data_IF_925718680741
#
_entry.id   IF_925718680741
#
_cell.length_a   1.000
_cell.length_b   1.000
_cell.length_c   1.000
_cell.angle_alpha   90.00
_cell.angle_beta   90.00
_cell.angle_gamma   90.00
#
_symmetry.space_group_name_H-M   'P 1'
#
loop_
_entity.id
_entity.type
_entity.pdbx_description
1 polymer ?
#
# COMPACT_ATOMS: atom_id res chain seq x y z
N UNK A 1 3.67 9.68 -12.84
CA UNK A 1 4.38 8.80 -11.98
C UNK A 1 4.26 7.13 -12.00
N UNK A 2 2.63 6.71 -12.19
CA UNK A 2 2.48 5.03 -12.19
C UNK A 2 2.32 4.94 -13.92
N UNK A 3 2.26 5.59 -14.68
CA UNK A 3 2.37 4.94 -16.31
C UNK A 3 4.02 4.72 -16.25
N UNK A 4 5.36 4.77 -15.32
CA UNK A 4 6.48 4.30 -15.75
C UNK A 4 6.48 3.22 -14.72
N UNK A 5 5.42 2.59 -13.87
CA UNK A 5 5.84 1.55 -13.02
C UNK A 5 5.44 0.21 -13.55
N UNK A 6 4.80 0.19 -14.81
CA UNK A 6 4.04 -1.26 -14.86
C UNK A 6 4.70 -1.79 -15.91
N UNK A 7 4.94 -2.72 -16.87
CA UNK A 7 5.40 -3.21 -17.53
C UNK A 7 4.24 -3.18 -18.96
N UNK A 8 2.94 -2.87 -18.45
CA UNK A 8 2.11 -2.74 -20.13
C UNK A 8 2.18 -1.20 -20.09
N UNK A 9 3.31 -0.23 -19.48
CA UNK A 9 3.59 0.86 -20.14
C UNK A 9 4.86 1.47 -20.49
N UNK A 10 5.22 0.24 -20.19
CA UNK A 10 7.18 0.24 -20.23
C UNK A 10 7.50 -0.91 -20.70
N UNK A 11 8.01 -1.28 -22.07
CA UNK A 11 8.47 -2.51 -22.50
C UNK A 11 9.94 -2.71 -21.28
N UNK A 12 10.77 -1.80 -20.65
CA UNK A 12 11.93 -1.49 -19.78
C UNK A 12 11.25 -2.25 -18.40
N UNK A 13 10.49 -1.66 -18.31
CA UNK A 13 9.34 -2.34 -16.66
C UNK A 13 9.63 -3.71 -16.43
N UNK A 14 10.36 -4.62 -15.31
CA UNK A 14 10.01 -5.70 -15.13
C UNK A 14 9.04 -6.31 -14.37
N UNK A 15 8.19 -5.28 -13.55
CA UNK A 15 7.38 -5.62 -12.45
C UNK A 15 6.00 -5.17 -13.21
N UNK A 16 5.07 -6.42 -12.68
CA UNK A 16 3.64 -6.41 -13.48
C UNK A 16 2.81 -5.48 -11.91
N UNK A 17 2.18 -4.73 -11.63
CA UNK A 17 1.56 -3.78 -11.02
C UNK A 17 -0.05 -4.43 -11.01
N UNK A 18 -0.27 -4.43 -9.72
CA UNK A 18 -2.14 -4.43 -9.14
C UNK A 18 -2.34 -2.92 -9.12
N UNK A 19 -3.10 -2.32 -9.67
CA UNK A 19 -4.22 -0.61 -9.17
C UNK A 19 -5.19 -1.24 -8.95
N UNK A 20 -5.67 -0.63 -8.34
CA UNK A 20 -7.48 -0.39 -7.59
C UNK A 20 -8.38 0.25 -8.91
N UNK A 21 -7.83 1.05 -9.76
CA UNK A 21 -8.50 1.95 -10.80
C UNK A 21 -8.92 1.06 -12.01
N UNK A 22 -7.74 0.01 -12.12
CA UNK A 22 -7.22 -0.94 -13.27
C UNK A 22 -8.17 -2.35 -13.13
N UNK A 23 -7.45 -2.77 -11.75
CA UNK A 23 -7.68 -4.18 -11.98
C UNK A 23 -8.90 -4.55 -10.69
N UNK A 24 -9.32 -3.84 -10.17
CA UNK A 24 -10.45 -4.32 -8.94
C UNK A 24 -11.58 -4.57 -9.64
N UNK A 25 -12.17 -5.10 -9.39
CA UNK A 25 -13.71 -6.12 -10.28
C UNK A 25 -14.88 -5.41 -9.91
N UNK A 26 -15.20 -4.98 -10.75
CA UNK A 26 -16.72 -3.90 -10.58
C UNK A 26 -17.60 -4.80 -9.80
N UNK A 27 -18.37 -4.16 -9.00
CA UNK A 27 -19.40 -4.98 -8.34
C UNK A 27 -18.88 -5.97 -6.91
N UNK A 28 -17.79 -5.85 -7.40
CA UNK A 28 -17.18 -6.84 -5.94
C UNK A 28 -17.09 -5.80 -4.72
N UNK A 29 -16.91 -6.48 -3.62
CA UNK A 29 -16.71 -5.53 -2.23
C UNK A 29 -15.49 -5.28 -2.24
N UNK A 30 -15.26 -3.93 -2.29
CA UNK A 30 -13.79 -3.25 -2.16
C UNK A 30 -12.91 -3.43 -1.01
N UNK A 31 -13.14 -4.61 0.02
CA UNK A 31 -12.30 -4.81 0.97
C UNK A 31 -12.17 -6.34 0.39
N UNK A 32 -12.79 -6.93 -0.51
CA UNK A 32 -12.73 -7.81 -1.16
C UNK A 32 -11.53 -8.04 -1.80
N UNK A 33 -11.49 -7.22 -2.97
CA UNK A 33 -10.61 -6.51 -4.00
C UNK A 33 -9.38 -6.43 -3.42
N UNK A 34 -9.28 -5.40 -2.15
CA UNK A 34 -7.77 -5.02 -1.64
C UNK A 34 -7.00 -6.20 -0.98
N UNK A 35 -8.01 -7.91 -0.72
CA UNK A 35 -7.48 -8.29 -0.03
C UNK A 35 -6.94 -9.30 -1.07
N UNK A 36 -7.84 -9.58 -2.16
CA UNK A 36 -6.92 -10.24 -3.32
C UNK A 36 -5.36 -9.78 -3.79
N UNK A 37 -5.71 -8.28 -4.16
CA UNK A 37 -4.74 -7.69 -4.71
C UNK A 37 -3.61 -7.84 -4.13
N UNK A 38 -3.82 -7.80 -2.51
CA UNK A 38 -2.34 -7.80 -1.90
C UNK A 38 -1.99 -9.69 -1.73
N UNK A 39 -3.44 -10.13 -1.74
CA UNK A 39 -2.64 -11.86 -1.74
C UNK A 39 -2.12 -12.37 -3.25
N UNK A 40 -2.43 -11.58 -3.94
CA UNK A 40 -1.97 -12.10 -5.21
C UNK A 40 -0.88 -11.44 -5.51
N UNK A 41 -0.42 -10.59 -4.76
CA UNK A 41 0.92 -9.66 -4.88
C UNK A 41 2.44 -10.29 -4.02
N UNK A 42 3.54 -9.79 -4.96
CA UNK A 42 4.83 -10.50 -4.13
C UNK A 42 4.60 -9.48 -2.86
N UNK A 43 4.78 -7.93 -3.60
CA UNK A 43 4.59 -6.78 -2.37
C UNK A 43 3.30 -5.88 -2.76
N UNK A 44 3.03 -5.22 -1.76
CA UNK A 44 2.43 -4.34 -1.85
C UNK A 44 2.77 -2.94 -1.64
N UNK A 45 2.83 -1.95 -2.36
CA UNK A 45 3.06 -0.32 -1.89
C UNK A 45 2.11 0.41 -1.59
N UNK A 46 2.06 1.04 -0.23
CA UNK A 46 1.11 1.84 0.15
C UNK A 46 1.99 3.39 -0.05
N UNK A 47 1.17 4.25 -0.42
CA UNK A 47 1.64 5.24 -1.03
C UNK A 47 0.93 6.20 0.21
N UNK A 48 1.23 6.45 1.11
CA UNK A 48 0.82 7.15 2.15
C UNK A 48 1.17 8.75 2.01
N UNK A 49 -0.24 9.53 1.40
CA UNK A 49 -0.05 11.24 1.57
C UNK A 49 -0.63 11.66 2.59
N UNK A 50 -1.36 13.30 2.71
CA UNK A 50 -2.23 13.68 3.93
C UNK A 50 -3.90 13.45 3.74
N UNK A 51 -4.02 13.09 1.74
CA UNK A 51 -5.40 12.61 1.79
C UNK A 51 -5.66 11.21 1.91
N UNK A 52 -4.48 10.67 1.88
CA UNK A 52 -4.53 9.28 1.83
C UNK A 52 -4.75 8.65 3.64
N UNK A 53 -4.40 9.65 4.26
CA UNK A 53 -4.93 9.45 6.20
C UNK A 53 -6.17 9.79 6.47
N UNK A 54 -7.15 10.62 5.59
CA UNK A 54 -8.29 10.70 5.63
C UNK A 54 -9.15 9.78 4.90
N UNK A 55 -8.76 8.75 4.02
CA UNK A 55 -9.49 7.47 3.57
C UNK A 55 -9.65 6.80 4.77
N UNK A 56 -11.10 6.03 4.59
CA UNK A 56 -10.92 5.06 5.72
C UNK A 56 -10.29 4.02 4.75
N UNK A 57 -10.45 3.36 3.61
CA UNK A 57 -10.07 2.18 3.19
C UNK A 57 -8.33 1.96 2.95
N UNK A 58 -7.65 2.63 3.49
CA UNK A 58 -6.05 3.06 3.93
C UNK A 58 -5.69 2.03 4.97
N UNK A 59 -6.40 2.24 6.17
CA UNK A 59 -6.29 1.54 6.91
C UNK A 59 -6.26 0.26 7.13
N UNK A 60 -7.78 -0.41 6.87
CA UNK A 60 -7.85 -1.89 6.94
C UNK A 60 -6.99 -2.08 5.57
N UNK A 61 -6.68 -1.85 4.34
CA UNK A 61 -5.50 -2.33 3.61
C UNK A 61 -3.97 -2.41 4.28
N UNK A 62 -3.83 -1.99 5.45
CA UNK A 62 -2.75 -1.59 6.54
C UNK A 62 -2.82 -3.21 6.68
N UNK A 63 -4.32 -3.06 7.66
CA UNK A 63 -4.64 -3.84 8.23
C UNK A 63 -4.02 -5.61 8.05
N UNK A 64 -4.39 -6.07 6.51
CA UNK A 64 -4.92 -6.94 5.58
C UNK A 64 -2.99 -6.91 5.26
N UNK A 65 -2.20 -6.24 5.24
CA UNK A 65 -0.96 -6.50 4.64
C UNK A 65 0.02 -6.69 6.29
N UNK A 66 -0.52 -6.30 7.29
CA UNK A 66 -0.03 -7.16 8.58
C UNK A 66 -0.34 -8.03 9.25
N UNK A 67 -1.51 -8.38 8.98
CA UNK A 67 -1.92 -9.88 8.79
C UNK A 67 -1.56 -11.03 8.41
N UNK A 68 -1.39 -10.92 6.46
CA UNK A 68 -0.24 -11.61 6.20
C UNK A 68 0.77 -11.55 6.36
N UNK A 69 1.82 -10.70 6.97
CA UNK A 69 2.47 -10.27 7.53
C UNK A 69 2.95 -11.06 8.52
N UNK A 70 2.38 -11.11 9.35
CA UNK A 70 1.96 -12.01 10.68
C UNK A 70 1.69 -13.61 10.27
N UNK A 71 0.68 -14.11 9.36
CA UNK A 71 0.38 -15.03 9.12
C UNK A 71 1.63 -15.98 7.98
N UNK A 72 1.64 -14.98 7.05
CA UNK A 72 2.85 -15.95 6.66
C UNK A 72 4.43 -15.45 6.78
N UNK A 73 4.74 -14.58 7.82
CA UNK A 73 5.90 -14.42 7.97
C UNK A 73 6.81 -13.52 7.07
N UNK A 74 6.13 -13.49 5.99
CA UNK A 74 6.58 -12.42 4.62
C UNK A 74 6.40 -10.95 5.12
N UNK A 75 7.83 -10.15 4.61
CA UNK A 75 7.65 -9.20 4.27
C UNK A 75 6.94 -8.30 3.39
N UNK A 76 5.61 -8.19 3.15
CA UNK A 76 4.92 -7.75 1.83
C UNK A 76 4.92 -6.04 1.54
N UNK A 77 4.93 -5.59 2.69
CA UNK A 77 4.21 -4.12 2.66
C UNK A 77 5.71 -3.32 2.73
N UNK A 78 5.87 -2.41 0.96
CA UNK A 78 6.81 -1.06 1.22
C UNK A 78 5.64 -0.04 1.34
N UNK A 79 5.81 0.90 3.01
CA UNK A 79 5.52 2.16 2.84
C UNK A 79 5.78 3.40 2.45
N UNK A 80 5.33 4.30 1.35
CA UNK A 80 6.34 5.17 1.34
C UNK A 80 5.43 6.55 1.66
N UNK A 81 6.16 7.57 2.31
CA UNK A 81 5.26 8.45 2.70
C UNK A 81 5.39 9.63 1.37
N UNK A 82 4.69 10.40 1.17
CA UNK A 82 4.74 11.65 0.50
C UNK A 82 4.91 12.78 1.00
N UNK A 83 5.25 13.76 0.76
CA UNK A 83 4.95 15.36 1.44
C UNK A 83 5.44 15.55 2.62
N UNK A 84 5.29 16.26 2.66
CA UNK A 84 5.04 16.89 4.36
C UNK A 84 4.43 16.50 5.44
N UNK A 85 4.28 15.25 5.97
CA UNK A 85 3.44 14.79 6.70
C UNK A 85 4.30 14.55 8.15
N UNK A 86 3.86 15.29 8.78
CA UNK A 86 4.60 14.96 10.22
C UNK A 86 4.39 13.47 11.31
N UNK A 87 5.73 13.74 12.03
CA UNK A 87 5.04 12.18 12.50
C UNK A 87 4.04 12.10 13.66
N UNK A 88 3.28 13.66 13.94
CA UNK A 88 1.80 12.81 14.85
C UNK A 88 1.09 12.59 14.13
N UNK A 89 0.98 13.12 13.01
CA UNK A 89 0.06 12.42 11.45
C UNK A 89 0.44 10.98 11.67
N UNK A 90 1.42 10.66 11.58
CA UNK A 90 1.45 8.98 10.71
C UNK A 90 0.97 8.12 12.08
N UNK A 91 1.64 8.59 13.37
CA UNK A 91 1.42 8.21 14.68
C UNK A 91 -0.10 7.87 15.13
N UNK A 92 -0.85 8.22 14.49
CA UNK A 92 -2.38 8.69 14.84
C UNK A 92 -3.38 6.94 14.77
N UNK A 93 -2.63 6.92 13.01
CA UNK A 93 -3.21 5.29 13.07
C UNK A 93 -2.48 4.18 13.27
N UNK A 94 -2.77 3.41 13.93
CA UNK A 94 -1.99 2.29 14.87
C UNK A 94 -1.69 1.68 13.50
N UNK A 95 -1.80 1.43 11.81
CA UNK A 95 -1.26 0.31 11.61
C UNK A 95 -0.22 0.85 11.05
N UNK A 96 -0.33 2.32 10.76
CA UNK A 96 1.22 3.33 10.50
C UNK A 96 2.15 3.35 11.12
N UNK A 97 1.59 3.67 12.45
CA UNK A 97 2.22 3.64 13.67
C UNK A 97 3.61 2.40 13.77
N UNK A 98 2.51 1.13 13.25
CA UNK A 98 3.58 0.29 13.62
C UNK A 98 4.82 0.01 12.79
N UNK A 99 4.73 0.17 11.70
CA UNK A 99 5.34 0.56 10.71
C UNK A 99 6.69 1.86 11.00
N UNK A 100 6.08 2.51 11.05
CA UNK A 100 7.01 4.09 11.39
C UNK A 100 7.47 3.98 12.42
N UNK A 101 7.07 3.34 13.35
CA UNK A 101 8.14 2.69 15.03
C UNK A 101 9.53 2.34 14.40
N UNK A 102 9.21 0.96 13.21
CA UNK A 102 10.02 0.14 12.82
C UNK A 102 11.25 0.51 11.95
N UNK A 103 10.75 1.75 11.54
CA UNK A 103 11.42 2.84 10.27
C UNK A 103 11.60 2.35 9.17
N UNK A 104 10.31 1.12 9.01
CA UNK A 104 10.03 0.28 7.91
C UNK A 104 9.32 1.15 6.68
N UNK A 105 10.22 2.51 6.30
CA UNK A 105 9.05 3.28 5.47
C UNK A 105 10.34 4.18 4.68
N UNK A 106 9.76 4.53 3.28
CA UNK A 106 10.91 5.23 2.49
C UNK A 106 10.36 6.46 2.42
N UNK A 107 10.97 7.24 2.23
CA UNK A 107 10.20 9.23 2.14
C UNK A 107 10.37 9.00 0.36
N UNK A 108 9.28 10.07 -0.29
CA UNK A 108 9.36 10.47 -1.52
C UNK A 108 9.74 11.61 -1.31
N UNK A 109 11.10 12.01 -2.43
CA UNK A 109 11.68 13.42 -2.58
C UNK A 109 10.80 14.37 -2.86
#
# INVERSE_FOLDING_TARGET
>A
FLQNLDTQYSDRNRFHFCFEERDFVPGEDHIVNIRDAIWNSKKTICVVTKQFLKDGWCVEALNYAQSRYFTDLKDVLIMVVVGSLSQYQLMKYQPIRAYVKRCQYLKWP
#
